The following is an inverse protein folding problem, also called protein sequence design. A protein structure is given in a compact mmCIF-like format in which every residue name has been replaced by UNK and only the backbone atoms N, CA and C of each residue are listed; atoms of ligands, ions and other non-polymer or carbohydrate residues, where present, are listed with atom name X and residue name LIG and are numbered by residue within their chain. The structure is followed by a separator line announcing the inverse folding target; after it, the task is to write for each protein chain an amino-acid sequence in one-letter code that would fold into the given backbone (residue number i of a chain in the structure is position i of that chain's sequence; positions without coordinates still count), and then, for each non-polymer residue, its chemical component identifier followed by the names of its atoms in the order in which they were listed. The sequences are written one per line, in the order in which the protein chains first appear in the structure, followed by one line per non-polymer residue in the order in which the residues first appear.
data_IF_975521420185
#
_entry.id   IF_975521420185
#
_cell.length_a   1.000
_cell.length_b   1.000
_cell.length_c   1.000
_cell.angle_alpha   90.00
_cell.angle_beta   90.00
_cell.angle_gamma   90.00
#
_symmetry.space_group_name_H-M   'P 1'
#
loop_
_entity.id
_entity.type
_entity.pdbx_description
1 polymer ?
#
# COMPACT_ATOMS: atom_id res chain seq x y z
N UNK A 1 -12.29 -16.81 -14.55
CA UNK A 1 -11.26 -16.00 -14.61
C UNK A 1 -11.02 -15.75 -12.64
N UNK A 2 -9.75 -15.64 -12.30
CA UNK A 2 -8.99 -15.28 -11.24
C UNK A 2 -8.35 -14.32 -11.37
N UNK A 3 -8.97 -13.25 -9.70
CA UNK A 3 -7.57 -12.00 -9.12
C UNK A 3 -7.22 -12.45 -8.17
N UNK A 4 -6.12 -12.13 -8.16
CA UNK A 4 -5.09 -12.28 -6.94
C UNK A 4 -5.62 -10.75 -6.23
N UNK A 5 -6.01 -11.32 -4.81
CA UNK A 5 -6.75 -10.19 -4.23
C UNK A 5 -5.55 -9.21 -3.47
N UNK A 6 -3.92 -9.49 -3.55
CA UNK A 6 -3.15 -8.70 -2.80
C UNK A 6 -2.87 -7.80 -3.84
N UNK A 7 -2.35 -8.54 -5.10
CA UNK A 7 -1.54 -7.58 -6.62
C UNK A 7 -3.38 -6.72 -6.58
N UNK A 8 -4.10 -6.52 -6.83
CA UNK A 8 -5.49 -6.61 -6.76
C UNK A 8 -5.41 -5.03 -5.68
N UNK A 9 -5.44 -5.40 -4.86
CA UNK A 9 -5.08 -4.39 -3.63
C UNK A 9 -3.93 -3.32 -3.72
N UNK A 10 -3.16 -3.72 -3.97
CA UNK A 10 -1.77 -3.03 -4.17
C UNK A 10 -1.63 -1.99 -5.54
N UNK A 11 -2.20 -2.64 -6.48
CA UNK A 11 -3.05 -1.46 -7.60
C UNK A 11 -4.01 -0.64 -7.42
N UNK A 12 -4.80 -0.59 -6.47
CA UNK A 12 -5.79 0.21 -5.75
C UNK A 12 -5.33 1.37 -4.86
N UNK A 13 -4.57 0.76 -4.43
CA UNK A 13 -3.93 1.52 -3.35
C UNK A 13 -2.63 2.52 -3.70
N UNK A 14 -1.93 1.90 -4.91
CA UNK A 14 -1.37 2.90 -5.46
C UNK A 14 -2.03 4.13 -6.11
N UNK A 15 -2.84 3.70 -6.87
CA UNK A 15 -3.38 4.68 -7.68
C UNK A 15 -3.89 5.74 -6.51
N UNK A 16 -4.89 5.71 -5.74
CA UNK A 16 -5.24 6.61 -4.17
C UNK A 16 -4.20 7.26 -4.01
N UNK A 17 -2.99 6.28 -3.50
CA UNK A 17 -2.01 7.22 -2.88
C UNK A 17 -1.43 8.23 -3.84
N UNK A 18 -1.42 7.98 -5.29
CA UNK A 18 -0.74 9.08 -6.50
C UNK A 18 -1.77 10.29 -5.83
N UNK A 19 -3.15 9.85 -6.28
CA UNK A 19 -4.22 10.77 -6.10
C UNK A 19 -4.19 11.93 -5.05
N UNK A 20 -3.78 11.12 -3.77
CA UNK A 20 -4.04 12.02 -2.50
C UNK A 20 -2.44 13.18 -2.66
N UNK A 21 -1.93 12.83 -3.32
CA UNK A 21 -0.41 13.65 -3.50
C UNK A 21 -0.82 15.27 -4.26
N UNK A 22 -1.90 14.88 -4.62
CA UNK A 22 -2.39 16.19 -5.54
C UNK A 22 -4.03 16.60 -5.11
N UNK A 23 -4.62 15.53 -4.81
CA UNK A 23 -5.70 16.23 -4.25
C UNK A 23 -6.12 16.03 -2.70
N UNK A 24 -7.25 15.41 -2.40
CA UNK A 24 -7.33 15.28 -0.60
C UNK A 24 -6.42 13.82 0.08
N UNK A 25 -6.21 14.14 1.40
CA UNK A 25 -5.56 13.00 1.98
C UNK A 25 -6.48 11.73 1.55
N UNK A 26 -5.56 11.05 2.23
CA UNK A 26 -6.77 9.35 2.16
C UNK A 26 -7.02 9.75 3.90
N UNK A 27 -8.08 8.71 3.97
CA UNK A 27 -8.40 8.10 5.47
C UNK A 27 -7.80 7.95 6.38
N UNK A 28 -8.10 8.09 7.42
CA UNK A 28 -6.97 7.95 8.54
C UNK A 28 -8.01 7.41 9.73
N UNK A 29 -6.84 6.37 10.78
CA UNK A 29 -7.60 6.26 11.74
C UNK A 29 -7.01 6.47 12.58
N UNK A 30 -7.39 7.39 13.80
CA UNK A 30 -6.85 7.85 15.02
C UNK A 30 -6.41 6.96 15.80
N UNK A 31 -5.18 6.90 16.22
CA UNK A 31 -4.79 6.24 17.65
C UNK A 31 -5.71 6.34 18.79
N UNK A 32 -5.46 5.38 19.99
CA UNK A 32 -6.69 5.52 20.96
C UNK A 32 -5.91 6.37 21.74
N UNK A 33 -4.13 5.90 21.67
CA UNK A 33 -3.07 6.17 22.53
C UNK A 33 -1.95 6.83 21.34
N UNK A 34 -1.30 7.75 21.41
CA UNK A 34 -0.10 8.04 20.24
C UNK A 34 1.07 7.31 20.33
N UNK A 35 1.46 7.50 19.62
CA UNK A 35 2.61 6.51 19.78
C UNK A 35 4.09 7.21 19.85
N UNK A 36 5.14 7.05 20.16
CA UNK A 36 6.51 7.71 19.85
C UNK A 36 7.49 6.93 19.05
N UNK A 37 7.62 6.98 17.93
CA UNK A 37 8.90 6.02 17.41
C UNK A 37 10.47 6.81 16.86
N UNK A 38 11.16 6.13 17.95
CA UNK A 38 12.56 6.36 17.37
C UNK A 38 13.11 5.79 16.27
N UNK A 39 14.22 6.77 15.75
CA UNK A 39 14.94 6.19 13.94
C UNK A 39 16.30 6.55 14.33
N UNK A 40 17.05 5.81 13.95
CA UNK A 40 18.41 6.32 13.83
C UNK A 40 18.68 7.67 13.02
N UNK A 41 19.57 8.51 13.30
CA UNK A 41 19.57 10.09 12.29
C UNK A 41 19.61 10.11 10.87
N UNK A 42 20.37 8.98 10.11
CA UNK A 42 19.90 8.84 8.22
C UNK A 42 17.89 8.80 8.30
N UNK A 43 18.07 7.30 8.74
CA UNK A 43 16.10 7.41 8.68
C UNK A 43 14.97 8.27 9.02
N UNK A 44 15.77 9.24 10.71
CA UNK A 44 15.13 10.20 10.82
C UNK A 44 15.03 11.58 9.61
N UNK A 45 16.28 11.84 9.38
CA UNK A 45 16.46 12.67 7.63
C UNK A 45 15.42 12.59 6.69
N UNK A 46 15.60 11.35 6.62
CA UNK A 46 14.65 10.64 5.39
C UNK A 46 13.20 10.80 5.53
N UNK A 47 13.01 9.98 6.80
CA UNK A 47 11.29 10.39 7.03
C UNK A 47 10.84 11.75 7.12
N UNK A 48 12.04 12.89 7.76
CA UNK A 48 11.62 14.33 7.81
C UNK A 48 11.21 14.65 6.15
N UNK A 49 12.19 14.47 5.22
CA UNK A 49 11.86 14.46 4.18
C UNK A 49 10.45 14.21 3.35
N UNK A 50 10.23 12.83 3.80
CA UNK A 50 8.95 12.47 3.27
C UNK A 50 7.47 12.33 4.27
N UNK A 51 7.80 13.12 5.42
CA UNK A 51 6.91 13.25 6.14
C UNK A 51 5.42 13.75 5.61
N UNK A 52 5.37 14.93 5.00
CA UNK A 52 4.28 15.83 4.51
C UNK A 52 3.40 15.00 3.49
N UNK A 53 4.11 14.24 2.89
CA UNK A 53 3.43 13.36 1.55
C UNK A 53 2.54 12.21 2.76
N UNK A 54 4.08 11.33 3.43
CA UNK A 54 3.44 10.47 4.73
C UNK A 54 1.62 10.63 5.40
N UNK A 55 1.71 12.06 5.39
CA UNK A 55 0.62 12.78 6.34
C UNK A 55 -0.63 12.84 5.32
N UNK A 56 -0.24 12.99 3.55
CA UNK A 56 -1.18 12.88 3.06
C UNK A 56 -1.43 11.34 2.39
N UNK A 57 -0.73 9.89 2.84
CA UNK A 57 -1.12 8.55 2.85
C UNK A 57 -2.03 8.12 3.78
N UNK A 58 -2.85 9.13 4.89
CA UNK A 58 -3.23 9.33 5.64
C UNK A 58 -2.77 8.97 7.35
N UNK A 59 -1.17 8.70 7.64
CA UNK A 59 -0.56 9.28 8.70
C UNK A 59 -0.48 10.25 9.17
N UNK A 60 -0.50 10.13 10.58
CA UNK A 60 -0.87 11.50 10.77
C UNK A 60 0.28 11.61 12.16
N UNK A 61 1.39 12.04 11.82
CA UNK A 61 2.90 12.05 12.38
C UNK A 61 3.68 13.70 12.28
N UNK A 62 3.95 13.74 13.38
CA UNK A 62 5.04 15.31 13.65
C UNK A 62 6.16 14.91 14.00
N UNK A 63 7.31 15.45 14.26
CA UNK A 63 8.52 15.94 14.96
C UNK A 63 8.19 15.85 16.51
N UNK A 64 8.87 15.14 17.52
CA UNK A 64 8.71 14.47 18.54
C UNK A 64 10.11 14.77 19.53
N UNK A 65 11.18 15.81 19.48
CA UNK A 65 12.29 15.95 19.86
C UNK A 65 13.07 15.02 19.16
N UNK A 66 14.40 14.27 19.33
CA UNK A 66 15.48 13.78 18.77
C UNK A 66 15.44 12.62 18.03
N UNK A 67 15.51 12.33 16.77
CA UNK A 67 15.00 11.48 16.46
C UNK A 67 13.78 10.70 16.18
N UNK A 68 13.42 11.44 16.66
CA UNK A 68 11.23 11.00 17.07
C UNK A 68 10.55 11.53 16.75
N UNK A 69 9.56 10.89 16.12
CA UNK A 69 8.01 11.30 15.70
C UNK A 69 7.03 11.03 16.41
N UNK A 70 6.14 11.63 16.46
CA UNK A 70 5.11 10.50 17.25
C UNK A 70 3.89 10.45 15.98
N UNK A 71 2.94 9.43 16.00
CA UNK A 71 2.27 9.32 15.18
C UNK A 71 0.66 9.24 16.37
N UNK A 72 -0.27 10.04 15.69
CA UNK A 72 -1.73 10.01 15.92
C UNK A 72 -2.99 9.04 15.18
N UNK A 73 -2.13 9.05 13.85
CA UNK A 73 -3.21 8.50 13.16
C UNK A 73 -2.07 7.66 12.32
N UNK A 74 -2.82 6.56 11.70
CA UNK A 74 -2.50 5.70 10.67
C UNK A 74 -3.38 5.66 9.70
N UNK A 75 -3.29 5.30 8.16
CA UNK A 75 -4.12 4.48 6.91
C UNK A 75 -5.01 4.05 7.72
N UNK A 76 -5.96 4.23 7.08
CA UNK A 76 -7.50 3.16 7.60
C UNK A 76 -7.32 2.19 6.82
N UNK A 77 -6.50 1.42 5.93
CA UNK A 77 -6.42 0.55 5.18
C UNK A 77 -5.43 -0.21 5.89
N UNK A 78 -4.15 0.45 7.00
CA UNK A 78 -3.55 -0.38 7.84
C UNK A 78 -3.85 -1.20 8.76
N UNK A 79 -3.68 -2.57 8.83
CA UNK A 79 -3.66 -3.26 10.25
C UNK A 79 -3.29 -2.70 11.33
N UNK A 80 -3.41 -2.26 12.41
CA UNK A 80 -2.46 -1.99 13.67
C UNK A 80 -1.94 -2.55 14.47
N UNK A 81 -0.88 -2.22 15.22
CA UNK A 81 0.46 -3.15 15.80
C UNK A 81 1.56 -3.27 15.49
N UNK A 82 1.62 -2.57 14.47
CA UNK A 82 3.69 -2.66 13.60
C UNK A 82 3.66 -1.59 12.96
N UNK A 83 3.39 -0.15 13.55
CA UNK A 83 3.21 1.05 12.94
C UNK A 83 5.33 1.11 12.77
N UNK A 84 5.77 0.92 13.80
CA UNK A 84 7.05 1.28 13.25
C UNK A 84 7.87 0.10 12.38
N UNK A 85 7.96 -1.32 12.26
CA UNK A 85 8.32 -1.68 11.03
C UNK A 85 8.22 -1.15 9.82
N UNK A 86 6.46 -1.23 9.67
CA UNK A 86 5.45 -0.47 8.22
C UNK A 86 6.45 0.59 8.09
N UNK A 87 6.71 1.58 8.95
CA UNK A 87 6.72 2.69 8.52
C UNK A 87 8.65 2.83 7.77
N UNK A 88 9.42 1.95 8.75
CA UNK A 88 10.79 1.46 7.95
C UNK A 88 10.77 1.04 6.85
N UNK A 89 10.20 -0.06 6.76
CA UNK A 89 9.84 -0.97 5.06
C UNK A 89 9.26 0.42 4.40
N UNK A 90 8.76 1.04 4.29
CA UNK A 90 8.34 2.25 3.73
C UNK A 90 9.39 2.68 3.28
N UNK A 91 10.19 3.03 4.35
CA UNK A 91 11.51 4.15 4.61
C UNK A 91 12.43 2.99 3.35
N UNK A 92 12.61 1.88 3.68
CA UNK A 92 13.69 1.31 3.12
C UNK A 92 13.04 0.89 1.48
N UNK A 93 12.37 0.49 1.63
CA UNK A 93 11.30 -0.08 0.03
C UNK A 93 11.25 1.84 -0.59
N UNK A 94 11.19 2.60 -0.23
CA UNK A 94 11.21 4.00 -0.76
C UNK A 94 12.80 4.52 -1.75
N UNK A 95 13.49 3.91 -0.47
CA UNK A 95 15.13 4.20 -1.03
C UNK A 95 15.63 3.04 -2.03
N UNK A 96 14.96 1.86 -2.06
CA UNK A 96 15.52 0.94 -3.36
C UNK A 96 15.26 1.38 -4.10
N UNK A 97 13.48 1.59 -4.50
CA UNK A 97 12.29 2.33 -5.41
C UNK A 97 12.96 3.31 -6.25
N UNK A 98 13.56 4.20 -5.39
CA UNK A 98 13.99 5.78 -6.03
C UNK A 98 14.75 5.49 -7.39
N UNK A 99 15.67 4.62 -7.92
CA UNK A 99 16.32 4.58 -9.19
C UNK A 99 14.89 3.54 -10.14
N UNK A 100 13.87 2.98 -9.78
CA UNK A 100 13.19 2.16 -10.66
C UNK A 100 11.94 3.28 -11.10
N UNK A 101 11.06 3.82 -10.42
CA UNK A 101 9.91 4.73 -10.75
C UNK A 101 10.65 6.04 -11.15
N UNK A 102 9.36 6.83 -12.64
CA UNK A 102 9.61 7.52 -12.83
C UNK A 102 10.23 9.09 -12.24
N UNK A 103 9.36 8.86 -10.84
CA UNK A 103 8.59 9.71 -10.22
C UNK A 103 9.16 9.48 -8.68
N UNK A 104 9.53 10.66 -7.54
CA UNK A 104 9.30 10.12 -6.07
C UNK A 104 8.14 9.74 -5.52
N UNK A 105 6.92 10.34 -6.23
CA UNK A 105 5.83 10.38 -5.76
C UNK A 105 5.44 8.80 -6.13
N UNK A 106 5.86 8.28 -7.46
CA UNK A 106 5.71 7.19 -7.53
C UNK A 106 6.25 6.01 -6.97
N UNK A 107 7.51 6.15 -6.35
CA UNK A 107 8.21 5.33 -5.55
C UNK A 107 7.53 5.67 -4.39
N UNK A 108 7.26 6.21 -3.52
CA UNK A 108 6.62 6.56 -1.76
C UNK A 108 4.87 5.66 -1.82
N UNK A 109 4.53 6.17 -3.21
CA UNK A 109 3.15 5.41 -3.33
C UNK A 109 3.36 3.70 -3.51
N UNK A 110 4.43 3.38 -4.34
CA UNK A 110 4.70 1.56 -4.56
C UNK A 110 4.99 1.27 -2.93
N UNK A 111 6.00 1.80 -2.08
CA UNK A 111 6.31 1.12 -1.01
C UNK A 111 4.71 1.45 -0.27
N UNK A 112 4.50 2.31 -0.30
CA UNK A 112 2.75 2.50 0.60
C UNK A 112 2.15 1.23 0.34
N UNK A 113 1.80 1.26 -0.56
CA UNK A 113 1.04 -0.17 -1.46
C UNK A 113 0.85 -1.37 -1.32
N UNK A 114 2.46 -1.21 -0.87
CA UNK A 114 3.12 -2.98 -1.14
C UNK A 114 2.90 -3.31 0.36
N UNK A 115 2.79 -2.34 1.25
CA UNK A 115 2.94 -2.84 2.93
C UNK A 115 1.59 -2.49 3.46
N UNK A 116 0.55 -1.85 2.95
CA UNK A 116 -0.87 -1.49 2.84
C UNK A 116 -1.96 -2.58 2.61
N UNK A 117 -1.64 -3.18 1.18
CA UNK A 117 -2.11 -4.11 0.84
C UNK A 117 -2.71 -5.01 2.06
N UNK A 118 -4.02 -5.91 1.71
CA UNK A 118 -3.80 -7.47 2.38
C UNK A 118 -2.91 -8.50 1.72
N UNK A 119 -2.74 -9.50 2.33
CA UNK A 119 -1.48 -10.51 2.34
C UNK A 119 -2.63 -10.95 1.39
N UNK A 120 -1.92 -11.93 0.59
CA UNK A 120 -2.21 -13.34 0.21
C UNK A 120 -2.15 -14.37 1.13
N UNK A 121 -3.82 -14.73 1.17
CA UNK A 121 -4.58 -15.70 2.04
C UNK A 121 -5.09 -14.68 3.43
N UNK A 122 -4.93 -14.02 3.12
CA UNK A 122 -5.93 -13.40 4.17
C UNK A 122 -7.30 -13.54 3.97
N UNK A 123 -8.10 -13.66 4.79
CA UNK A 123 -9.61 -13.81 4.53
C UNK A 123 -10.11 -12.47 4.28
N UNK A 124 -11.09 -12.69 3.33
CA UNK A 124 -11.92 -11.94 3.01
C UNK A 124 -13.33 -11.74 3.07
N UNK A 125 -14.47 -11.19 3.24
CA UNK A 125 -15.80 -11.19 3.41
C UNK A 125 -15.73 -11.30 1.77
N UNK A 126 -16.92 -11.53 1.47
CA UNK A 126 -17.84 -11.27 0.24
C UNK A 126 -17.97 -10.09 -0.17
N UNK A 127 -18.59 -9.09 0.91
CA UNK A 127 -18.20 -7.54 1.03
C UNK A 127 -17.47 -7.34 0.33
N UNK A 128 -16.38 -7.64 0.85
CA UNK A 128 -15.05 -7.28 1.08
C UNK A 128 -14.21 -7.03 -0.66
N UNK A 129 -14.39 -8.88 -1.09
CA UNK A 129 -13.94 -9.08 -2.30
C UNK A 129 -14.70 -8.63 -3.34
N UNK A 130 -16.12 -7.77 -3.22
CA UNK A 130 -16.49 -7.07 -4.60
C UNK A 130 -16.09 -5.57 -3.97
N UNK A 131 -16.27 -5.01 -3.01
CA UNK A 131 -15.73 -4.13 -3.22
C UNK A 131 -14.41 -3.13 -3.88
N UNK A 132 -13.22 -5.05 -2.94
CA UNK A 132 -12.54 -4.63 -3.66
C UNK A 132 -12.07 -4.71 -5.72
N UNK A 133 -13.31 -5.61 -5.91
CA UNK A 133 -13.21 -5.68 -7.22
C UNK A 133 -13.92 -4.32 -7.81
N UNK A 134 -14.58 -3.91 -7.22
CA UNK A 134 -15.10 -2.36 -7.91
C UNK A 134 -14.08 -1.03 -8.19
N UNK A 135 -13.71 -1.16 -6.82
CA UNK A 135 -12.29 -0.30 -7.04
C UNK A 135 -10.67 -0.28 -8.05
N UNK A 136 -10.88 -1.56 -8.17
CA UNK A 136 -9.83 -2.08 -9.07
C UNK A 136 -10.32 -1.67 -10.36
N UNK A 137 -11.87 -1.79 -10.91
CA UNK A 137 -12.15 -1.69 -12.37
C UNK A 137 -12.46 -0.53 -12.38
N UNK A 138 -12.28 0.68 -10.85
CA UNK A 138 -12.55 2.04 -11.12
C UNK A 138 -11.08 2.60 -11.60
N UNK A 139 -9.83 1.85 -11.19
CA UNK A 139 -8.26 2.18 -11.60
C UNK A 139 -8.37 2.25 -13.01
N UNK A 140 -7.30 3.33 -13.49
CA UNK A 140 -6.84 3.57 -14.69
C UNK A 140 -5.74 2.38 -15.40
N UNK A 141 -6.01 1.38 -14.65
CA UNK A 141 -5.07 0.23 -14.98
C UNK A 141 -5.27 -1.05 -13.84
N UNK A 142 -6.38 -2.01 -14.44
CA UNK A 142 -6.74 -2.56 -13.61
C UNK A 142 -6.31 -4.07 -13.59
N UNK A 143 -5.34 -4.20 -14.37
CA UNK A 143 -4.68 -5.51 -15.28
C UNK A 143 -3.83 -5.79 -14.82
N UNK A 144 -2.54 -4.80 -14.51
CA UNK A 144 -1.48 -4.88 -13.78
C UNK A 144 -0.92 -4.13 -12.72
N UNK A 145 -0.39 -4.51 -11.91
CA UNK A 145 0.33 -4.10 -10.48
C UNK A 145 0.97 -3.22 -10.94
N UNK A 146 1.51 -1.85 -9.74
CA UNK A 146 2.98 -1.38 -10.17
C UNK A 146 4.21 -2.06 -10.22
N UNK A 147 4.36 -3.43 -10.08
CA UNK A 147 5.41 -4.11 -10.38
C UNK A 147 5.52 -4.68 -11.67
N UNK A 148 4.14 -4.81 -12.59
CA UNK A 148 4.02 -5.16 -13.52
C UNK A 148 3.31 -6.85 -13.30
N UNK A 149 3.13 -7.47 -12.48
CA UNK A 149 2.26 -8.14 -12.16
C UNK A 149 1.27 -8.52 -12.86
N UNK A 150 0.61 -10.12 -13.24
CA UNK A 150 -1.05 -9.54 -13.84
C UNK A 150 -1.78 -9.65 -12.56
N UNK A 151 -3.11 -9.20 -12.80
CA UNK A 151 -4.31 -9.18 -11.41
C UNK A 151 -4.97 -9.93 -11.92
N UNK A 152 -5.09 -9.94 -13.31
CA UNK A 152 -6.34 -10.92 -13.78
C UNK A 152 -5.75 -12.05 -14.48
N UNK A 153 -6.30 -13.38 -14.01
CA UNK A 153 -5.70 -14.56 -15.16
C UNK A 153 -7.06 -15.41 -15.74
N UNK A 154 -7.03 -15.18 -17.08
CA UNK A 154 -8.38 -16.28 -17.38
C UNK A 154 -7.94 -17.64 -17.37
N UNK A 155 -8.43 -18.32 -16.87
CA UNK A 155 -8.25 -20.23 -17.02
C UNK A 155 -9.54 -20.54 -17.67
N UNK A 156 -9.81 -21.37 -18.74
CA UNK A 156 -11.28 -21.64 -19.70
C UNK A 156 -11.10 -22.86 -19.19
N UNK A 157 -12.65 -23.35 -18.79
CA UNK A 157 -13.16 -24.81 -18.68
C UNK A 157 -11.91 -25.93 -19.29
N UNK A 158 -11.78 -25.85 -20.87
CA UNK A 158 -11.12 -26.89 -21.47
C UNK A 158 -9.71 -26.28 -21.26
N UNK A 159 -9.07 -25.95 -20.47
CA UNK A 159 -7.95 -25.92 -20.13
C UNK A 159 -7.63 -26.91 -18.82
N UNK A 160 -8.85 -26.21 -17.65
CA UNK A 160 -8.81 -27.36 -16.42
C UNK A 160 -9.19 -28.54 -16.89
N UNK A 161 -10.21 -28.69 -17.75
CA UNK A 161 -10.20 -30.45 -18.35
C UNK A 161 -9.01 -31.00 -18.72
N UNK A 162 -7.96 -30.33 -19.80
CA UNK A 162 -6.81 -30.90 -20.34
C UNK A 162 -6.13 -31.61 -18.94
N UNK A 163 -5.50 -30.29 -17.63
CA UNK A 163 -5.17 -30.47 -16.69
C UNK A 163 -5.78 -31.77 -15.76
N UNK A 164 -6.48 -32.18 -15.70
CA UNK A 164 -7.13 -32.66 -15.46
C UNK A 164 -7.18 -34.36 -16.03
N UNK A 165 -6.82 -34.40 -17.41
CA UNK A 165 -6.73 -35.10 -17.94
C UNK A 165 -8.69 -35.83 -18.40
N UNK A 166 -9.01 -35.05 -18.74
CA UNK A 166 -10.24 -35.29 -18.89
C UNK A 166 -10.98 -35.44 -20.50
N UNK A 167 -9.86 -35.27 -21.50
CA UNK A 167 -10.20 -34.68 -22.95
C UNK A 167 -9.29 -35.61 -23.36
#
# INVERSE_FOLDING_TARGET
VIIDQHVAHERVLFEEALDAFDKAPLGAQTLLFPETLEFSADEFSILLDILPNLNKLGFRMQEFGKNTVMVEAIPSEMVWGNEKAIIREIIDSFLENKKKYSSWQEGLAASYSCHAAVKAGDPLTIQEMQALVNRLFATNHPYYCPHGRPIIVQLSIDELDKRFERI
#
